data_IF_488761096944
#
_entry.id   IF_488761096944
#
_cell.length_a   1.000
_cell.length_b   1.000
_cell.length_c   1.000
_cell.angle_alpha   90.00
_cell.angle_beta   90.00
_cell.angle_gamma   90.00
#
_symmetry.space_group_name_H-M   'P 1'
#
loop_
_entity.id
_entity.type
_entity.pdbx_description
1 polymer ?
#
# COMPACT_ATOMS: atom_id res chain seq x y z
N UNK A 1 -18.61 -13.83 -13.61
CA UNK A 1 -18.58 -12.72 -12.60
C UNK A 1 -17.12 -12.64 -11.44
N UNK A 2 -17.38 -11.15 -11.68
CA UNK A 2 -16.81 -10.83 -9.99
C UNK A 2 -16.02 -9.61 -10.20
N UNK A 3 -16.86 -8.18 -9.47
CA UNK A 3 -16.71 -6.70 -8.61
C UNK A 3 -15.95 -6.13 -9.59
N UNK A 4 -16.66 -5.47 -10.46
CA UNK A 4 -16.19 -3.91 -10.64
C UNK A 4 -16.84 -2.93 -9.61
N UNK A 5 -16.59 -2.25 -8.59
CA UNK A 5 -16.26 -1.18 -7.53
C UNK A 5 -16.09 -0.10 -8.18
N UNK A 6 -17.05 0.55 -8.57
CA UNK A 6 -17.29 1.49 -8.81
C UNK A 6 -17.16 2.69 -7.53
N UNK A 7 -16.01 3.54 -7.40
CA UNK A 7 -16.06 4.13 -6.16
C UNK A 7 -15.94 6.00 -6.50
N UNK A 8 -17.61 6.05 -6.29
CA UNK A 8 -17.72 7.51 -6.46
C UNK A 8 -17.03 8.59 -5.85
N UNK A 9 -16.35 9.45 -7.04
CA UNK A 9 -16.10 10.97 -6.58
C UNK A 9 -15.37 11.32 -5.28
N UNK A 10 -16.20 10.86 -3.78
CA UNK A 10 -15.92 12.04 -2.39
C UNK A 10 -15.73 11.03 -1.91
N UNK A 11 -15.62 9.93 -1.47
CA UNK A 11 -15.43 8.82 0.00
C UNK A 11 -14.44 8.26 -0.77
N UNK A 12 -13.95 8.59 -1.89
CA UNK A 12 -12.05 7.74 -2.48
C UNK A 12 -11.23 8.28 -1.84
N UNK A 13 -11.34 8.70 -0.74
CA UNK A 13 -10.21 9.20 -0.05
C UNK A 13 -9.49 8.31 0.86
N UNK A 14 -9.96 8.16 1.42
CA UNK A 14 -9.62 6.90 3.26
C UNK A 14 -9.59 5.17 2.64
N UNK A 15 -10.28 4.61 1.87
CA UNK A 15 -10.36 3.22 1.37
C UNK A 15 -9.93 3.13 -0.13
N UNK A 16 -9.90 3.81 -0.87
CA UNK A 16 -8.85 4.21 -2.17
C UNK A 16 -7.73 3.89 -2.32
N UNK A 17 -7.12 4.60 -0.52
CA UNK A 17 -5.78 5.08 -0.32
C UNK A 17 -5.31 3.53 -0.08
N UNK A 18 -6.04 2.91 0.88
CA UNK A 18 -5.62 1.68 1.84
C UNK A 18 -5.58 0.23 0.50
N UNK A 19 -6.66 0.63 -0.45
CA UNK A 19 -6.61 -0.46 -1.88
C UNK A 19 -5.58 -0.13 -2.42
N UNK A 20 -4.89 0.78 -2.47
CA UNK A 20 -4.08 1.59 -2.97
C UNK A 20 -2.46 0.47 -2.55
N UNK A 21 -2.30 0.66 -1.30
CA UNK A 21 -1.20 0.72 -0.57
C UNK A 21 -1.17 -0.88 -0.46
N UNK A 22 -2.21 -1.48 -0.14
CA UNK A 22 -2.57 -3.13 -0.46
C UNK A 22 -2.08 -3.79 -1.43
N UNK A 23 -2.43 -3.27 -2.90
CA UNK A 23 -2.47 -3.53 -4.45
C UNK A 23 -1.19 -3.41 -4.17
N UNK A 24 -0.18 -2.15 -4.25
CA UNK A 24 1.03 -1.93 -3.93
C UNK A 24 2.05 -3.05 -3.43
N UNK A 25 1.96 -3.32 -2.14
CA UNK A 25 2.47 -4.21 -1.29
C UNK A 25 2.23 -5.44 -1.50
N UNK A 26 1.09 -5.97 -2.23
CA UNK A 26 0.60 -7.26 -2.55
C UNK A 26 1.64 -7.60 -4.40
N UNK A 27 1.99 -6.83 -4.95
CA UNK A 27 2.84 -6.87 -6.45
C UNK A 27 4.14 -6.93 -5.74
N UNK A 28 4.54 -6.32 -4.82
CA UNK A 28 5.98 -6.13 -4.03
C UNK A 28 6.60 -7.38 -4.08
N UNK A 29 8.48 -7.63 -5.04
CA UNK A 29 8.85 -8.91 -4.83
C UNK A 29 10.22 -9.17 -3.69
N UNK A 30 10.30 -10.08 -3.45
CA UNK A 30 11.28 -10.26 -2.59
C UNK A 30 12.74 -9.22 -2.64
N UNK A 31 13.09 -9.06 -4.07
CA UNK A 31 13.95 -7.94 -4.57
C UNK A 31 13.56 -6.48 -4.27
N UNK A 32 12.30 -6.54 -4.26
CA UNK A 32 11.84 -4.69 -4.49
C UNK A 32 10.40 -4.88 -3.70
N UNK A 33 11.13 -4.65 -1.99
CA UNK A 33 10.54 -4.32 -0.71
C UNK A 33 10.02 -2.75 -1.04
N UNK A 34 8.81 -2.31 -1.29
CA UNK A 34 8.57 -0.61 -1.13
C UNK A 34 8.49 0.05 0.31
N UNK A 35 8.74 0.55 0.60
CA UNK A 35 9.77 1.61 1.62
C UNK A 35 8.48 2.30 1.67
N UNK A 36 7.83 2.73 3.07
CA UNK A 36 6.44 3.42 2.96
C UNK A 36 6.40 5.37 2.55
N UNK A 37 7.87 5.64 2.35
CA UNK A 37 8.07 6.45 1.45
C UNK A 37 7.95 6.15 -0.23
N UNK A 38 8.80 4.94 -0.70
CA UNK A 38 8.01 4.81 -1.82
C UNK A 38 6.23 4.20 -2.48
N UNK A 39 5.80 4.11 -1.15
CA UNK A 39 4.57 4.02 -1.27
C UNK A 39 3.80 5.18 -1.77
N UNK A 40 4.24 5.85 -0.80
CA UNK A 40 3.64 7.84 -1.22
C UNK A 40 4.22 8.34 -1.86
N UNK A 41 5.12 8.08 -2.99
CA UNK A 41 5.59 8.06 -4.25
C UNK A 41 4.58 7.95 -5.18
N UNK A 42 4.14 6.51 -5.35
CA UNK A 42 4.05 6.01 -6.11
C UNK A 42 2.16 6.05 -6.37
N UNK A 43 1.88 6.47 -4.58
CA UNK A 43 0.62 7.33 -4.76
C UNK A 43 0.28 8.49 -5.26
N UNK A 44 1.63 9.57 -4.78
CA UNK A 44 1.32 10.67 -5.62
C UNK A 44 1.50 10.80 -7.07
N UNK A 45 2.23 9.65 -7.90
CA UNK A 45 1.91 9.09 -9.39
C UNK A 45 0.39 9.41 -9.91
N UNK A 46 -0.54 8.58 -8.27
CA UNK A 46 -2.16 8.48 -9.39
C UNK A 46 -2.98 9.71 -8.75
N UNK A 47 -2.57 10.80 -8.62
CA UNK A 47 -2.88 11.86 -8.05
C UNK A 47 -3.09 11.59 -6.92
N UNK A 48 -2.66 10.74 -5.88
CA UNK A 48 -3.22 10.61 -4.45
C UNK A 48 -1.76 11.05 -3.52
N UNK A 49 -1.76 12.38 -2.73
CA UNK A 49 -1.12 12.78 -2.44
C UNK A 49 -1.41 12.65 -0.68
N UNK A 50 -0.53 11.23 -0.13
CA UNK A 50 -0.43 11.22 0.92
C UNK A 50 1.02 11.45 1.55
N UNK A 51 1.04 11.67 2.81
CA UNK A 51 2.57 11.54 3.98
C UNK A 51 2.95 10.11 4.17
N UNK A 52 3.95 9.92 4.55
CA UNK A 52 4.97 9.09 4.96
C UNK A 52 4.28 7.96 6.14
N UNK A 53 3.58 9.24 7.20
CA UNK A 53 3.07 8.83 8.15
C UNK A 53 1.87 8.31 7.86
N UNK A 54 1.34 9.01 7.15
CA UNK A 54 -0.48 8.43 7.06
C UNK A 54 -0.13 6.89 6.33
N UNK A 55 0.55 6.81 5.41
CA UNK A 55 0.75 5.49 4.32
C UNK A 55 1.34 4.24 6.16
N UNK A 56 2.43 4.72 6.75
CA UNK A 56 2.41 3.89 8.20
C UNK A 56 1.06 3.80 9.05
N UNK A 57 0.01 4.99 9.17
CA UNK A 57 -1.02 4.60 10.25
C UNK A 57 -1.62 3.64 9.00
N UNK A 58 -1.92 3.48 8.05
CA UNK A 58 -2.92 3.10 7.13
C UNK A 58 -2.18 1.34 7.31
N UNK A 59 -1.11 1.02 6.93
CA UNK A 59 0.10 -0.40 7.18
C UNK A 59 -0.28 -0.67 8.58
N UNK A 60 -0.31 0.08 9.32
CA UNK A 60 -0.80 -0.58 10.85
C UNK A 60 -2.02 -0.81 10.92
N UNK A 61 -2.94 -0.23 10.85
CA UNK A 61 -4.28 -0.68 10.44
C UNK A 61 -4.69 -1.74 9.75
N UNK A 62 -3.79 -2.07 8.77
CA UNK A 62 -4.37 -3.16 8.34
C UNK A 62 -3.05 -4.52 8.52
N UNK A 63 -2.61 -4.22 10.09
CA UNK A 63 -1.45 -5.41 10.44
C UNK A 63 -0.19 -5.79 9.42
N UNK A 64 -0.14 -4.85 8.40
CA UNK A 64 1.22 -5.20 7.38
C UNK A 64 2.37 -4.69 8.44
N UNK A 65 3.84 -5.47 8.37
CA UNK A 65 4.51 -5.14 9.36
C UNK A 65 5.66 -4.41 8.34
N UNK A 66 6.60 -3.35 8.95
CA UNK A 66 7.30 -2.51 7.88
C UNK A 66 8.10 -2.92 6.85
N UNK A 67 8.73 -2.50 6.11
CA UNK A 67 9.63 -2.60 5.14
C UNK A 67 10.74 -3.67 5.12
N UNK A 68 11.57 -3.89 6.17
CA UNK A 68 12.31 -4.56 6.88
C UNK A 68 12.01 -6.13 6.88
N UNK A 69 10.90 -6.08 7.85
CA UNK A 69 9.68 -7.25 8.57
C UNK A 69 9.37 -7.40 6.87
N UNK A 70 9.13 -7.13 5.97
CA UNK A 70 8.18 -7.96 5.23
C UNK A 70 9.44 -7.90 4.44
N UNK A 71 10.53 -7.90 4.03
CA UNK A 71 11.95 -8.40 3.23
C UNK A 71 12.11 -9.61 3.99
N UNK A 72 12.06 -9.68 5.36
CA UNK A 72 12.85 -10.92 5.82
C UNK A 72 11.60 -12.06 5.92
N UNK A 73 10.17 -11.66 6.15
CA UNK A 73 9.20 -12.36 5.66
C UNK A 73 9.21 -13.02 4.28
N UNK A 74 9.31 -12.38 3.39
CA UNK A 74 8.82 -13.02 2.14
C UNK A 74 10.56 -13.95 2.05
N UNK A 75 11.27 -13.66 2.12
CA UNK A 75 12.59 -14.21 2.19
C UNK A 75 12.45 -15.16 3.23
N UNK A 76 11.91 -15.80 4.00
CA UNK A 76 11.81 -16.82 5.07
C UNK A 76 10.70 -17.64 4.08
N UNK A 77 10.13 -17.09 3.56
CA UNK A 77 9.00 -18.07 2.96
C UNK A 77 9.73 -18.27 1.49
N UNK A 78 10.41 -18.17 0.77
CA UNK A 78 11.36 -19.15 0.16
C UNK A 78 12.04 -20.61 0.02
#
# INVERSE_FOLDING_TARGET
ALSRAEGSGDDVSSAAVKHHIKELIDKETVGHILSDDELADMLKERNVTVARRTVAKYREAMHIPSSPKRKRLKLQKI
#
